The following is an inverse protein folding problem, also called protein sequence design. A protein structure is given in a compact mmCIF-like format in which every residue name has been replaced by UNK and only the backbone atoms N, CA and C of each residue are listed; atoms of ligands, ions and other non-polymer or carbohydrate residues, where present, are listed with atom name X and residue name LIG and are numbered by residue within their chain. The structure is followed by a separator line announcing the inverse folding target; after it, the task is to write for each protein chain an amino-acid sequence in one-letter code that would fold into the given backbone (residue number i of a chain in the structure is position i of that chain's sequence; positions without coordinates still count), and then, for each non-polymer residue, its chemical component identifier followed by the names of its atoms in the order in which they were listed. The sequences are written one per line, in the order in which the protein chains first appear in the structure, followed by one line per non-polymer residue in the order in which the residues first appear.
data_IF_058692124506
#
_entry.id   IF_058692124506
#
_cell.length_a   1.000
_cell.length_b   1.000
_cell.length_c   1.000
_cell.angle_alpha   90.00
_cell.angle_beta   90.00
_cell.angle_gamma   90.00
#
_symmetry.space_group_name_H-M   'P 1'
#
loop_
_entity.id
_entity.type
_entity.pdbx_description
1 polymer ?
#
# COMPACT_ATOMS: atom_id res chain seq x y z
N UNK A 1 -13.62 -30.41 -3.17
CA UNK A 1 -13.81 -30.79 -1.65
C UNK A 1 -12.91 -29.33 -1.21
N UNK A 2 -13.95 -28.10 -0.70
CA UNK A 2 -14.40 -27.42 -0.35
C UNK A 2 -14.29 -26.12 -1.22
N UNK A 3 -15.72 -26.40 -1.85
CA UNK A 3 -15.63 -24.61 -2.73
C UNK A 3 -15.44 -23.50 -1.51
N UNK A 4 -14.70 -22.75 -1.25
CA UNK A 4 -14.48 -21.51 -0.72
C UNK A 4 -15.49 -20.63 -1.45
N UNK A 5 -16.61 -20.29 -2.09
CA UNK A 5 -17.09 -19.73 -2.30
C UNK A 5 -17.46 -18.37 -1.46
N UNK A 6 -16.92 -17.31 -1.58
CA UNK A 6 -17.02 -16.54 -0.95
C UNK A 6 -18.44 -15.81 -1.07
N UNK A 7 -18.84 -15.11 -0.12
CA UNK A 7 -20.44 -14.94 0.06
C UNK A 7 -20.79 -13.41 -0.48
N UNK A 8 -19.68 -12.89 -1.96
CA UNK A 8 -19.84 -11.89 -1.76
C UNK A 8 -20.97 -10.44 -1.80
N UNK A 9 -21.88 -10.91 -2.21
CA UNK A 9 -23.31 -10.10 -1.70
C UNK A 9 -23.61 -9.71 -0.33
N UNK A 10 -22.82 -9.81 0.75
CA UNK A 10 -22.53 -10.23 2.35
C UNK A 10 -21.16 -9.24 2.53
N UNK A 11 -20.34 -9.65 2.15
CA UNK A 11 -19.15 -9.50 2.73
C UNK A 11 -18.62 -8.09 2.49
N UNK A 12 -18.62 -7.50 3.43
CA UNK A 12 -18.01 -5.55 3.69
C UNK A 12 -16.53 -5.83 4.07
N UNK A 13 -15.80 -6.42 4.87
CA UNK A 13 -14.74 -6.44 4.62
C UNK A 13 -14.14 -7.53 4.42
N UNK A 14 -13.00 -7.82 3.70
CA UNK A 14 -12.83 -9.19 3.33
C UNK A 14 -10.55 -9.05 3.54
N UNK A 15 -10.29 -9.79 4.48
CA UNK A 15 -8.80 -10.10 5.21
C UNK A 15 -9.10 -11.40 4.25
N UNK A 16 -7.24 -11.33 3.50
CA UNK A 16 -6.81 -12.51 2.62
C UNK A 16 -5.55 -12.53 3.67
N UNK A 17 -5.12 -13.26 4.41
CA UNK A 17 -3.85 -13.53 5.08
C UNK A 17 -4.02 -15.16 4.99
N UNK A 18 -3.13 -15.64 4.16
CA UNK A 18 -3.13 -16.84 3.61
C UNK A 18 -1.71 -17.29 4.93
N UNK A 19 -1.06 -16.57 5.69
CA UNK A 19 -0.18 -16.90 6.35
C UNK A 19 1.23 -17.81 6.29
N UNK A 20 2.11 -18.18 6.69
CA UNK A 20 2.63 -19.33 6.63
C UNK A 20 3.03 -20.79 7.24
N UNK A 21 1.18 -21.25 7.38
CA UNK A 21 1.17 -22.31 8.17
C UNK A 21 0.28 -23.20 7.50
N UNK A 22 -0.90 -22.46 6.46
CA UNK A 22 -1.78 -23.38 5.95
C UNK A 22 -2.52 -23.05 4.61
N UNK A 23 -2.66 -23.90 3.81
CA UNK A 23 -3.29 -24.19 2.39
C UNK A 23 -3.49 -22.66 1.46
N UNK A 24 -2.64 -23.38 0.94
CA UNK A 24 -2.39 -22.59 -0.47
C UNK A 24 -3.67 -21.74 -1.17
N UNK A 25 -3.31 -20.39 -0.70
CA UNK A 25 -4.32 -19.38 -0.70
C UNK A 25 -4.21 -19.72 -2.69
N UNK A 26 -5.04 -19.60 -3.29
CA UNK A 26 -5.34 -20.07 -4.86
C UNK A 26 -5.77 -18.85 -5.62
N UNK A 27 -4.71 -18.08 -5.88
CA UNK A 27 -5.34 -16.30 -6.84
C UNK A 27 -5.84 -16.79 -7.32
N UNK A 28 -5.97 -17.85 -8.51
CA UNK A 28 -6.44 -18.00 -9.64
C UNK A 28 -7.94 -18.24 -9.30
N UNK A 29 -8.43 -19.58 -8.13
CA UNK A 29 -9.86 -19.37 -7.60
C UNK A 29 -10.41 -18.39 -7.39
N UNK A 30 -9.77 -17.28 -6.36
CA UNK A 30 -10.21 -16.18 -5.94
C UNK A 30 -10.66 -15.40 -7.46
N UNK A 31 -9.78 -15.20 -8.32
CA UNK A 31 -9.94 -14.29 -9.12
C UNK A 31 -11.03 -14.98 -10.07
N UNK A 32 -11.73 -16.14 -10.20
CA UNK A 32 -12.54 -16.43 -11.17
C UNK A 32 -13.51 -16.13 -9.90
N UNK A 33 -13.48 -16.69 -8.72
CA UNK A 33 -15.12 -16.41 -8.00
C UNK A 33 -15.33 -14.96 -7.78
N UNK A 34 -14.32 -13.99 -8.15
CA UNK A 34 -14.66 -12.38 -8.28
C UNK A 34 -15.28 -12.28 -9.17
N UNK A 35 -14.44 -12.40 -10.36
CA UNK A 35 -14.83 -12.60 -11.91
C UNK A 35 -16.38 -12.39 -11.90
N UNK A 36 -16.66 -14.11 -11.64
CA UNK A 36 -18.34 -14.77 -11.98
C UNK A 36 -19.14 -13.78 -11.10
N UNK A 37 -19.02 -13.47 -9.40
CA UNK A 37 -19.93 -12.21 -9.15
C UNK A 37 -20.05 -11.13 -9.91
N UNK A 38 -18.85 -10.69 -10.43
CA UNK A 38 -18.97 -9.32 -10.95
C UNK A 38 -19.56 -9.24 -12.63
N UNK A 39 -19.33 -10.13 -13.26
CA UNK A 39 -20.36 -11.17 -14.58
C UNK A 39 -21.69 -10.79 -14.71
N UNK A 40 -22.21 -11.58 -13.47
CA UNK A 40 -23.54 -11.97 -13.23
C UNK A 40 -24.47 -10.69 -13.77
N UNK A 41 -25.36 -10.23 -14.42
CA UNK A 41 -26.14 -9.29 -14.31
C UNK A 41 -26.83 -9.23 -13.01
N UNK A 42 -27.49 -10.19 -12.75
CA UNK A 42 -28.51 -10.02 -11.43
C UNK A 42 -27.72 -10.22 -9.90
N UNK A 43 -26.58 -9.68 -9.73
CA UNK A 43 -25.44 -9.44 -8.64
C UNK A 43 -25.83 -7.82 -8.61
N UNK A 44 -25.98 -7.70 -7.37
CA UNK A 44 -25.76 -6.19 -6.68
C UNK A 44 -24.59 -5.87 -6.87
N UNK A 45 -24.57 -4.83 -6.70
CA UNK A 45 -23.15 -4.23 -6.94
C UNK A 45 -22.39 -4.62 -5.84
N UNK A 46 -21.19 -4.73 -5.75
CA UNK A 46 -19.86 -5.77 -4.87
C UNK A 46 -20.02 -4.59 -3.70
N UNK A 47 -20.53 -5.01 -2.06
CA UNK A 47 -20.52 -4.25 -1.26
C UNK A 47 -19.51 -3.97 -0.79
N UNK A 48 -18.29 -4.91 -0.94
CA UNK A 48 -16.86 -4.90 -0.52
C UNK A 48 -16.80 -2.89 -0.39
N UNK A 49 -16.39 -2.61 1.26
CA UNK A 49 -15.76 -1.64 1.33
C UNK A 49 -14.15 -1.43 2.11
N UNK A 50 -13.97 -2.80 2.54
CA UNK A 50 -12.90 -3.07 2.99
C UNK A 50 -11.74 -4.24 2.45
N UNK A 51 -10.44 -3.62 1.80
CA UNK A 51 -9.92 -5.13 1.65
C UNK A 51 -8.42 -5.19 2.11
N UNK A 52 -8.02 -6.04 2.94
CA UNK A 52 -6.70 -6.72 3.29
C UNK A 52 -6.27 -7.56 2.57
N UNK A 53 -4.69 -7.79 1.81
CA UNK A 53 -3.80 -8.28 1.45
C UNK A 53 -2.82 -8.52 2.36
N UNK A 54 -2.61 -9.20 3.24
CA UNK A 54 -1.13 -10.27 3.49
C UNK A 54 -0.70 -11.05 2.91
N UNK A 55 -0.04 -10.86 2.07
CA UNK A 55 0.57 -12.11 1.43
C UNK A 55 2.07 -11.98 1.41
N UNK A 56 2.77 -13.46 1.70
CA UNK A 56 4.21 -13.00 2.23
C UNK A 56 5.31 -12.03 1.68
N UNK A 57 4.72 -12.57 -0.04
CA UNK A 57 5.64 -11.60 -1.01
C UNK A 57 4.63 -11.45 -2.08
N UNK A 58 4.63 -10.15 -2.59
CA UNK A 58 3.83 -9.82 -3.92
C UNK A 58 5.24 -9.84 -4.83
N UNK A 59 5.65 -10.79 -5.58
CA UNK A 59 6.94 -10.81 -6.39
C UNK A 59 5.90 -10.08 -7.59
N UNK A 60 7.18 -9.64 -9.07
CA UNK A 60 6.65 -9.42 -10.12
C UNK A 60 6.68 -10.50 -10.66
N UNK A 61 5.40 -10.46 -12.00
CA UNK A 61 5.05 -11.54 -12.86
C UNK A 61 6.06 -12.40 -13.48
N UNK A 62 7.44 -11.65 -13.57
CA UNK A 62 8.34 -12.36 -14.24
C UNK A 62 9.08 -13.39 -13.32
N UNK A 63 9.20 -13.03 -12.03
CA UNK A 63 9.97 -13.91 -11.01
C UNK A 63 9.37 -14.86 -10.84
N UNK A 64 7.43 -15.69 -11.03
CA UNK A 64 7.07 -16.52 -10.57
C UNK A 64 7.28 -17.67 -11.67
N UNK A 65 7.89 -18.51 -11.44
CA UNK A 65 7.74 -19.69 -11.90
C UNK A 65 6.39 -20.42 -12.70
N UNK A 66 5.67 -20.58 -13.60
CA UNK A 66 4.53 -21.36 -13.61
C UNK A 66 3.67 -22.28 -13.10
N UNK A 67 4.54 -23.22 -12.78
CA UNK A 67 4.62 -24.42 -11.76
C UNK A 67 4.34 -24.06 -9.99
N UNK A 68 4.74 -23.02 -9.80
CA UNK A 68 4.58 -22.58 -8.21
C UNK A 68 3.29 -21.72 -7.74
N UNK A 69 1.86 -21.92 -7.62
CA UNK A 69 0.73 -21.24 -7.47
C UNK A 69 0.71 -19.61 -6.79
N UNK A 70 2.17 -19.00 -6.90
CA UNK A 70 2.26 -18.03 -5.52
C UNK A 70 1.47 -16.69 -6.18
N UNK A 71 1.35 -15.96 -5.51
CA UNK A 71 0.23 -14.53 -5.77
C UNK A 71 1.40 -13.58 -6.41
N UNK A 72 1.47 -13.18 -7.35
CA UNK A 72 2.11 -12.31 -8.17
C UNK A 72 1.31 -10.59 -8.70
N UNK A 73 2.16 -9.54 -9.28
CA UNK A 73 1.64 -8.87 -9.70
C UNK A 73 0.17 -8.84 -10.50
N UNK A 74 0.69 -9.71 -11.36
CA UNK A 74 -1.01 -10.13 -12.26
C UNK A 74 -1.92 -10.47 -12.17
N UNK A 75 -1.91 -11.11 -10.71
CA UNK A 75 -3.42 -11.50 -9.74
C UNK A 75 -3.65 -10.46 -9.44
N UNK A 76 -2.72 -9.75 -8.79
CA UNK A 76 -3.34 -8.62 -8.09
C UNK A 76 -4.17 -7.12 -9.26
N UNK A 77 -3.45 -7.33 -10.14
CA UNK A 77 -3.99 -6.32 -11.59
C UNK A 77 -5.03 -7.22 -11.83
N UNK A 78 -5.53 -8.65 -11.89
CA UNK A 78 -6.50 -9.18 -12.44
C UNK A 78 -7.84 -9.10 -10.85
N UNK A 79 -7.54 -8.81 -9.76
CA UNK A 79 -8.31 -8.34 -8.91
C UNK A 79 -8.56 -6.46 -8.92
N UNK A 80 -7.96 -5.68 -9.11
CA UNK A 80 -7.87 -4.78 -9.13
C UNK A 80 -8.97 -3.95 -10.12
N UNK A 81 -8.95 -4.82 -11.20
CA UNK A 81 -10.04 -5.10 -12.41
C UNK A 81 -10.89 -4.92 -12.35
N UNK A 82 -11.63 -5.66 -11.90
CA UNK A 82 -13.03 -6.78 -10.95
C UNK A 82 -13.39 -5.74 -9.92
N UNK A 83 -12.45 -5.31 -8.85
CA UNK A 83 -12.47 -4.23 -8.06
C UNK A 83 -13.07 -3.08 -8.50
N UNK A 84 -12.55 -2.17 -9.66
CA UNK A 84 -13.14 -0.88 -10.06
C UNK A 84 -14.46 -0.55 -9.88
N UNK A 85 -15.55 -0.86 -10.38
CA UNK A 85 -16.79 -0.79 -10.37
C UNK A 85 -17.49 -1.04 -8.74
N UNK A 86 -16.65 -1.41 -7.99
CA UNK A 86 -17.43 -1.70 -5.91
C UNK A 86 -16.96 -0.31 -5.07
N UNK A 87 -17.82 -0.54 -4.27
CA UNK A 87 -17.69 0.16 -3.40
C UNK A 87 -16.29 0.47 -2.29
N UNK A 88 -15.61 -0.31 -2.54
CA UNK A 88 -14.25 -0.18 -2.06
C UNK A 88 -13.26 0.86 -1.34
N UNK A 89 -13.25 1.21 -0.19
CA UNK A 89 -13.22 2.34 0.42
C UNK A 89 -11.47 2.69 1.08
N UNK A 90 -11.09 1.36 1.70
CA UNK A 90 -10.06 1.29 2.37
C UNK A 90 -8.99 -0.24 1.57
N UNK A 91 -8.16 -0.15 1.30
CA UNK A 91 -6.95 -1.05 0.88
C UNK A 91 -6.12 -0.94 1.77
N UNK A 92 -6.01 -2.35 2.20
CA UNK A 92 -4.74 -2.59 2.66
C UNK A 92 -3.49 -3.61 2.17
N UNK A 93 -2.44 -3.13 1.90
CA UNK A 93 -1.34 -4.19 0.92
C UNK A 93 -0.10 -4.71 2.76
N UNK A 94 -0.06 -5.69 2.75
CA UNK A 94 0.74 -5.86 3.88
C UNK A 94 2.07 -6.90 2.82
N UNK A 95 3.37 -6.51 3.15
CA UNK A 95 4.51 -7.41 2.83
C UNK A 95 5.08 -6.99 1.50
N UNK A 96 5.35 -5.91 0.91
CA UNK A 96 5.37 -5.44 0.06
C UNK A 96 6.74 -5.29 -0.23
N UNK A 97 7.98 -6.09 -1.43
CA UNK A 97 8.85 -6.02 -1.40
C UNK A 97 9.45 -4.91 -2.55
N UNK A 98 8.78 -4.77 -3.21
CA UNK A 98 9.13 -3.96 -4.53
C UNK A 98 7.50 -3.09 -5.08
N UNK A 99 7.95 -1.67 -5.55
CA UNK A 99 7.20 -1.35 -6.22
C UNK A 99 7.40 -1.37 -8.13
N UNK A 100 8.23 -1.88 -8.87
CA UNK A 100 9.16 -2.21 -9.71
C UNK A 100 8.28 -2.97 -10.40
N UNK A 101 6.40 -2.31 -10.82
CA UNK A 101 5.61 -3.19 -11.23
C UNK A 101 5.44 -2.14 -12.58
N UNK A 102 5.97 -2.92 -13.65
CA UNK A 102 5.41 -3.01 -15.29
C UNK A 102 3.78 -2.66 -15.80
N UNK A 103 2.96 -3.03 -15.35
CA UNK A 103 1.48 -3.09 -15.75
C UNK A 103 1.03 -1.31 -15.74
N UNK A 104 0.13 -1.33 -16.49
CA UNK A 104 -0.70 -0.15 -16.93
C UNK A 104 -1.32 0.57 -15.42
N UNK A 105 -1.35 1.56 -15.52
CA UNK A 105 -2.31 2.25 -14.16
C UNK A 105 -3.82 1.75 -14.12
N UNK A 106 -3.95 0.80 -12.95
CA UNK A 106 -4.88 0.37 -12.51
C UNK A 106 -5.71 1.56 -11.86
N UNK A 107 -7.22 1.71 -11.71
CA UNK A 107 -8.11 2.83 -11.61
C UNK A 107 -8.88 2.10 -10.19
N UNK A 108 -8.77 1.96 -8.91
CA UNK A 108 -9.48 2.19 -8.05
C UNK A 108 -9.97 3.37 -7.29
N UNK A 109 -11.09 4.23 -8.57
CA UNK A 109 -11.47 5.40 -8.01
C UNK A 109 -11.97 6.05 -6.77
N UNK A 110 -12.62 4.66 -6.05
CA UNK A 110 -13.79 5.09 -4.91
C UNK A 110 -12.50 4.89 -3.13
N UNK A 111 -11.09 4.63 -3.52
CA UNK A 111 -10.78 3.97 -2.65
C UNK A 111 -10.01 5.60 -1.92
N UNK A 112 -10.16 5.60 -0.66
CA UNK A 112 -10.18 7.11 0.12
C UNK A 112 -8.77 6.44 1.30
N UNK A 113 -8.77 5.45 1.44
CA UNK A 113 -7.64 4.98 2.41
C UNK A 113 -7.01 3.84 2.36
N UNK A 114 -5.36 4.03 2.02
CA UNK A 114 -4.06 3.03 1.60
C UNK A 114 -3.53 2.85 2.73
N UNK A 115 -3.63 2.13 3.11
CA UNK A 115 -2.17 1.09 4.09
C UNK A 115 -1.30 0.48 3.63
N UNK A 116 -0.13 0.85 3.26
CA UNK A 116 1.18 -0.13 3.02
C UNK A 116 1.90 -0.57 3.82
N UNK A 117 2.04 -1.87 4.01
CA UNK A 117 3.08 -2.29 4.44
C UNK A 117 4.00 -3.43 3.73
N UNK A 118 5.41 -2.95 4.03
CA UNK A 118 6.38 -3.97 3.79
C UNK A 118 8.08 -3.84 3.86
N UNK A 119 9.23 -3.94 3.30
CA UNK A 119 10.12 -3.97 3.90
C UNK A 119 11.51 -3.61 2.49
N UNK A 120 10.58 -2.91 1.36
CA UNK A 120 11.09 -2.66 0.48
C UNK A 120 11.88 -1.09 0.62
N UNK A 121 12.71 -1.13 -0.20
CA UNK A 121 13.88 0.73 -0.28
C UNK A 121 13.36 1.19 -1.35
N UNK A 122 12.61 2.42 -0.63
CA UNK A 122 11.95 3.83 -1.56
C UNK A 122 13.31 4.79 -2.03
N UNK A 123 14.32 4.69 -1.91
CA UNK A 123 15.09 5.14 -1.77
C UNK A 123 15.73 5.16 -3.28
N UNK A 124 15.78 3.96 -3.76
CA UNK A 124 16.57 4.29 -5.21
C UNK A 124 15.15 5.24 -5.76
N UNK A 125 16.00 5.96 -6.98
CA UNK A 125 14.75 6.98 -8.00
C UNK A 125 14.14 6.05 -8.83
N UNK A 126 14.02 5.09 -9.21
CA UNK A 126 13.19 3.79 -10.13
C UNK A 126 12.33 3.63 -9.39
N UNK A 127 12.77 2.81 -7.93
CA UNK A 127 11.54 2.35 -7.07
C UNK A 127 10.47 3.49 -6.40
N UNK A 128 11.02 4.63 -6.73
CA UNK A 128 9.98 5.28 -5.81
C UNK A 128 9.14 6.33 -6.84
N UNK A 129 9.56 6.32 -8.37
CA UNK A 129 8.91 6.97 -9.50
C UNK A 129 7.76 5.38 -9.43
N UNK A 130 8.03 4.23 -9.88
CA UNK A 130 6.95 3.00 -9.49
C UNK A 130 6.48 3.37 -8.59
N UNK A 131 6.65 3.57 -7.52
CA UNK A 131 5.38 3.95 -5.84
C UNK A 131 4.71 5.13 -6.31
N UNK A 132 5.35 6.20 -6.54
CA UNK A 132 4.62 7.15 -7.19
C UNK A 132 3.24 6.82 -8.30
N UNK A 133 3.57 6.56 -9.57
CA UNK A 133 2.56 6.08 -9.92
C UNK A 133 1.67 4.93 -9.96
N UNK A 134 1.97 4.06 -8.70
CA UNK A 134 1.01 3.12 -7.88
C UNK A 134 0.35 3.84 -6.88
N UNK A 135 0.43 5.17 -6.64
CA UNK A 135 -0.28 5.84 -6.20
C UNK A 135 -1.33 6.44 -6.94
N UNK A 136 -0.82 6.79 -8.20
CA UNK A 136 -1.84 7.68 -9.26
C UNK A 136 -3.36 6.70 -9.36
N UNK A 137 -3.10 4.92 -8.93
CA UNK A 137 -4.28 4.03 -9.21
C UNK A 137 -5.63 4.54 -8.31
N UNK A 138 -5.44 5.03 -7.45
CA UNK A 138 -6.41 6.21 -6.24
C UNK A 138 -6.45 7.82 -6.40
N UNK A 139 -7.22 7.92 -7.50
CA UNK A 139 -7.70 9.58 -7.17
C UNK A 139 -8.66 10.15 -6.32
N UNK A 140 -8.94 9.56 -5.44
CA UNK A 140 -9.91 9.88 -4.55
C UNK A 140 -9.07 9.74 -3.07
N UNK A 141 -8.09 9.50 -2.93
CA UNK A 141 -7.30 9.06 -2.02
C UNK A 141 -6.88 10.16 -0.73
N UNK A 142 -7.46 9.83 0.34
CA UNK A 142 -7.45 10.83 0.96
C UNK A 142 -6.30 10.48 2.73
N UNK A 143 -5.73 9.51 2.74
CA UNK A 143 -5.30 9.12 3.42
C UNK A 143 -4.35 7.80 3.27
N UNK A 144 -3.08 7.97 3.49
CA UNK A 144 -1.96 7.42 3.27
C UNK A 144 -1.09 7.06 4.29
N UNK A 145 -1.19 5.46 4.72
CA UNK A 145 -0.38 4.87 6.00
C UNK A 145 0.85 4.61 5.48
N UNK A 146 1.84 4.54 5.47
CA UNK A 146 3.26 3.35 4.95
C UNK A 146 3.62 2.93 6.68
N UNK A 147 4.29 1.71 6.13
CA UNK A 147 4.85 0.80 7.09
C UNK A 147 6.77 0.22 7.17
N UNK A 148 7.14 0.32 7.22
CA UNK A 148 8.49 -0.80 6.99
C UNK A 148 9.49 -0.51 6.14
N UNK A 149 8.98 0.55 5.28
CA UNK A 149 9.75 0.82 4.62
C UNK A 149 10.84 1.83 4.39
N UNK A 150 12.12 1.61 3.99
CA UNK A 150 13.12 1.86 4.04
C UNK A 150 13.14 3.68 3.38
N UNK A 151 12.13 4.55 3.41
CA UNK A 151 12.18 6.45 3.30
C UNK A 151 12.97 7.10 3.82
N UNK A 152 13.56 6.88 4.67
CA UNK A 152 14.89 7.73 5.64
C UNK A 152 16.17 7.15 5.89
N UNK A 153 16.51 6.38 4.37
CA UNK A 153 18.09 6.15 4.38
C UNK A 153 18.84 7.68 4.33
N UNK A 154 19.91 7.80 4.89
CA UNK A 154 21.03 8.97 5.28
C UNK A 154 22.20 8.73 4.46
N UNK A 155 22.08 9.10 3.18
CA UNK A 155 23.27 8.86 2.04
C UNK A 155 24.43 8.79 2.71
N UNK A 156 25.33 7.34 2.97
CA UNK A 156 25.80 7.26 3.62
C UNK A 156 27.59 7.87 3.59
N UNK A 157 27.34 8.99 4.42
CA UNK A 157 28.59 9.78 5.10
C UNK A 157 29.10 9.37 5.68
N UNK A 158 28.27 9.18 7.20
CA UNK A 158 29.14 8.31 8.42
C UNK A 158 28.66 6.87 8.51
N UNK A 159 29.69 6.45 9.17
CA UNK A 159 29.33 4.78 9.17
C UNK A 159 28.57 4.97 10.66
N UNK A 160 28.31 5.76 11.34
CA UNK A 160 27.87 5.84 12.90
C UNK A 160 26.14 5.97 12.88
N UNK A 161 25.45 6.08 12.03
CA UNK A 161 23.98 6.63 11.78
C UNK A 161 23.08 5.16 12.03
N UNK A 162 22.48 5.37 13.29
CA UNK A 162 21.42 4.86 14.11
C UNK A 162 20.00 4.96 13.11
N UNK A 163 19.11 4.00 12.81
CA UNK A 163 17.62 3.71 12.19
C UNK A 163 17.32 5.57 12.36
N UNK A 164 16.75 6.41 11.39
CA UNK A 164 16.23 7.70 11.92
C UNK A 164 14.60 7.00 12.02
N UNK A 165 14.24 6.86 13.24
CA UNK A 165 13.25 6.78 13.91
C UNK A 165 11.95 8.06 14.10
N UNK A 166 11.00 7.78 14.20
CA UNK A 166 10.14 8.81 14.32
C UNK A 166 10.18 9.95 15.61
N UNK A 167 10.85 9.21 16.67
CA UNK A 167 11.47 10.47 17.61
C UNK A 167 12.59 11.71 17.01
N UNK A 168 13.41 10.99 15.88
CA UNK A 168 14.44 11.74 15.49
C UNK A 168 13.82 12.43 14.49
N UNK A 169 12.72 12.29 13.85
CA UNK A 169 12.19 12.87 12.44
C UNK A 169 11.69 14.37 13.41
N UNK A 170 10.99 13.61 14.21
CA UNK A 170 10.01 15.00 14.93
C UNK A 170 10.84 16.71 15.59
N UNK A 171 12.27 16.02 15.69
CA UNK A 171 13.14 17.09 15.90
C UNK A 171 14.12 17.80 14.90
N UNK A 172 14.24 17.13 13.37
CA UNK A 172 14.53 17.61 12.11
C UNK A 172 13.27 19.49 12.11
N UNK A 173 14.78 19.89 11.96
CA UNK A 173 14.16 21.34 10.91
C UNK A 173 13.39 20.80 9.36
N UNK A 174 13.13 21.51 9.03
CA UNK A 174 12.26 21.17 7.47
C UNK A 174 13.30 20.97 6.99
N UNK A 175 14.36 21.83 6.68
CA UNK A 175 15.86 22.44 6.35
C UNK A 175 16.65 20.66 6.17
N UNK A 176 16.34 20.11 7.35
CA UNK A 176 17.68 19.04 7.89
C UNK A 176 16.56 17.87 7.42
N UNK A 177 15.51 17.89 7.27
CA UNK A 177 14.25 16.60 6.50
C UNK A 177 14.85 16.60 5.36
N UNK A 178 14.73 17.61 4.48
CA UNK A 178 14.94 17.82 3.09
C UNK A 178 16.64 17.10 2.35
N UNK A 179 17.59 17.30 3.90
CA UNK A 179 18.63 16.56 3.49
C UNK A 179 18.48 14.94 3.88
N UNK A 180 18.16 14.82 4.92
CA UNK A 180 18.24 12.83 5.46
C UNK A 180 16.83 12.13 5.35
N UNK A 181 15.74 13.08 4.96
CA UNK A 181 14.92 12.26 3.99
C UNK A 181 14.18 12.70 2.86
N UNK A 182 15.13 12.84 1.71
CA UNK A 182 14.74 13.38 0.52
C UNK A 182 13.84 12.63 -0.21
N UNK A 183 13.08 11.54 -0.34
CA UNK A 183 12.20 10.34 -0.76
C UNK A 183 11.02 10.87 0.21
N UNK A 184 10.82 10.90 1.48
CA UNK A 184 9.84 11.34 1.87
C UNK A 184 9.15 13.04 1.88
N UNK A 185 10.14 14.30 1.47
CA UNK A 185 9.72 15.15 1.21
C UNK A 185 9.56 15.33 0.00
N UNK A 186 10.00 14.83 -1.30
CA UNK A 186 9.49 14.75 -2.12
C UNK A 186 7.89 13.91 -2.27
N UNK A 187 7.69 12.92 -1.81
CA UNK A 187 6.48 12.37 -1.68
C UNK A 187 5.45 13.50 -0.99
N UNK A 188 6.06 14.07 0.21
CA UNK A 188 5.04 15.46 1.25
C UNK A 188 4.45 15.85 -0.53
N UNK A 189 5.90 16.50 -1.10
CA UNK A 189 5.55 17.84 -1.91
C UNK A 189 4.42 17.20 -3.16
N UNK A 190 4.81 16.03 -4.06
CA UNK A 190 4.27 15.33 -5.02
C UNK A 190 2.60 15.24 -4.55
N UNK A 191 2.53 14.79 -2.82
CA UNK A 191 1.10 14.75 -3.07
C UNK A 191 0.69 16.14 -2.51
N UNK A 192 0.96 17.36 -2.42
CA UNK A 192 0.32 18.24 -2.24
C UNK A 192 -0.24 19.08 -3.65
N UNK A 193 -0.21 18.16 -4.93
CA UNK A 193 -1.43 17.91 -5.85
C UNK A 193 -2.42 17.29 -5.99
N UNK A 194 -2.39 16.48 -5.13
CA UNK A 194 -3.68 15.39 -5.13
C UNK A 194 -4.68 15.74 -3.87
N UNK A 195 -5.44 15.04 -3.81
CA UNK A 195 -6.33 14.55 -2.78
C UNK A 195 -6.38 14.47 -1.46
N UNK A 196 -4.84 13.85 -1.10
CA UNK A 196 -4.47 13.11 0.06
C UNK A 196 -4.00 14.56 1.02
N UNK A 197 -4.63 14.21 2.35
CA UNK A 197 -4.81 15.31 3.69
C UNK A 197 -4.16 15.08 4.65
N UNK A 198 -4.00 13.45 5.21
CA UNK A 198 -2.97 12.91 5.74
C UNK A 198 -2.08 11.87 5.26
N UNK A 199 -1.36 11.96 5.54
CA UNK A 199 0.48 10.87 5.33
C UNK A 199 0.63 10.50 7.04
N UNK A 200 0.67 9.12 6.97
CA UNK A 200 1.31 8.51 8.16
C UNK A 200 2.88 7.72 7.65
N UNK A 201 3.54 7.29 8.78
CA UNK A 201 4.49 6.68 8.57
C UNK A 201 4.86 6.02 10.01
N UNK A 202 5.27 5.28 9.85
CA UNK A 202 5.95 4.23 10.70
C UNK A 202 7.00 3.06 10.18
N UNK A 203 8.57 3.28 11.13
CA UNK A 203 9.65 2.72 11.11
C UNK A 203 9.11 0.97 10.29
N UNK A 204 8.13 0.48 11.35
CA UNK A 204 8.64 -0.68 11.80
C UNK A 204 6.90 -0.62 12.37
N UNK A 205 5.82 -2.11 11.84
CA UNK A 205 5.31 -2.43 12.21
C UNK A 205 4.68 -2.91 13.70
N UNK A 206 5.75 -2.94 14.45
CA UNK A 206 5.92 -3.07 15.96
C UNK A 206 6.38 -1.66 16.01
N UNK A 207 6.75 -0.61 15.61
CA UNK A 207 7.36 0.50 16.42
C UNK A 207 6.16 1.29 16.97
N UNK A 208 6.80 1.84 18.15
CA UNK A 208 5.52 2.17 19.29
C UNK A 208 5.34 3.77 19.09
N UNK A 209 5.86 4.63 17.82
CA UNK A 209 5.86 5.62 17.20
C UNK A 209 5.46 6.01 15.91
N UNK A 210 4.66 6.78 15.81
CA UNK A 210 3.95 7.03 14.16
C UNK A 210 4.37 8.36 14.01
N UNK A 211 4.92 8.71 12.65
CA UNK A 211 4.67 10.09 12.26
C UNK A 211 3.63 10.72 11.12
N UNK A 212 3.07 11.42 11.64
CA UNK A 212 1.84 12.06 11.25
C UNK A 212 2.01 13.44 10.38
N UNK A 213 1.78 13.22 9.27
CA UNK A 213 1.92 14.93 8.53
C UNK A 213 0.03 15.08 8.31
N UNK A 214 -0.14 16.41 8.34
CA UNK A 214 -1.16 16.53 8.04
C UNK A 214 -1.49 17.97 7.15
N UNK A 215 -2.62 18.16 5.88
CA UNK A 215 -2.56 19.23 5.27
C UNK A 215 -3.01 20.31 5.81
N UNK A 216 -2.60 21.72 5.66
CA UNK A 216 -2.99 22.72 6.42
C UNK A 216 -3.49 23.54 5.70
N UNK A 217 -4.45 24.45 5.94
CA UNK A 217 -5.10 25.30 5.29
C UNK A 217 -4.20 26.40 4.65
N UNK A 218 -3.82 26.29 2.84
CA UNK A 218 -2.44 26.61 2.31
C UNK A 218 -1.89 25.65 1.72
N UNK A 219 -2.15 24.05 1.73
CA UNK A 219 -1.14 23.21 0.99
C UNK A 219 -0.25 22.83 1.55
N UNK A 220 -0.16 23.11 2.64
CA UNK A 220 1.71 22.49 3.22
C UNK A 220 1.43 21.36 4.03
N UNK A 221 2.25 20.45 4.63
CA UNK A 221 2.13 19.47 5.29
C UNK A 221 2.47 19.91 6.73
N UNK A 222 1.98 19.59 7.36
CA UNK A 222 2.45 19.84 9.27
C UNK A 222 2.80 18.81 10.02
N UNK A 223 3.92 18.18 10.17
CA UNK A 223 4.28 17.17 10.76
C UNK A 223 3.97 17.10 12.55
N UNK A 224 3.44 15.60 13.02
CA UNK A 224 3.57 15.67 14.21
C UNK A 224 4.15 14.19 14.64
N UNK A 225 4.40 14.20 15.77
CA UNK A 225 5.02 12.33 16.13
C UNK A 225 3.53 12.38 17.03
N UNK A 226 3.48 10.88 16.54
CA UNK A 226 2.79 10.19 17.53
C UNK A 226 2.96 8.92 18.49
N UNK A 227 2.55 8.56 19.79
CA UNK A 227 2.74 6.91 20.56
C UNK A 227 1.56 6.47 20.30
N UNK A 228 1.77 5.45 19.96
CA UNK A 228 0.47 4.45 20.18
C UNK A 228 0.82 3.58 21.29
N UNK A 229 -0.67 4.11 22.18
CA UNK A 229 -0.65 3.20 23.34
C UNK A 229 -1.11 1.66 23.32
#
# INVERSE_FOLDING_TARGET
MGRNRIPWHSVRRLELNPGDDMEAFEPAQFIESLTAYMSEPINPALPLEELVFAFPTLRQATEVSSEENEFCQTDLYHIFRNLRPSALRSLSLCRIESFKWTQPVLLLPSVTFLSLDGYGDLTPTEEFDHFLGFLESFPALQELRLSGFDILRETAADPTTTSCDAETLARLSSRKLACLGPSLVILLFTLQCTKVTKVAYRESLTASDEMRWQREPGGAFKGERWTLC
#
